data_IF_868667479226
#
_entry.id   IF_868667479226
#
_cell.length_a   1.000
_cell.length_b   1.000
_cell.length_c   1.000
_cell.angle_alpha   90.00
_cell.angle_beta   90.00
_cell.angle_gamma   90.00
#
_symmetry.space_group_name_H-M   'P 1'
#
loop_
_entity.id
_entity.type
_entity.pdbx_description
1 polymer ?
#
# COMPACT_ATOMS: atom_id res chain seq x y z
N UNK A 1 24.74 19.60 34.15
CA UNK A 1 23.43 19.54 33.34
C UNK A 1 23.65 20.03 32.14
N UNK A 2 23.48 18.83 30.85
CA UNK A 2 23.87 19.98 29.75
C UNK A 2 23.21 18.82 28.78
N UNK A 3 21.59 18.78 28.92
CA UNK A 3 20.78 17.88 28.10
C UNK A 3 21.15 18.17 26.30
N UNK A 4 21.87 17.42 25.33
CA UNK A 4 22.03 17.24 24.04
C UNK A 4 20.30 17.04 23.60
N UNK A 5 20.16 17.59 22.84
CA UNK A 5 18.54 17.44 22.73
C UNK A 5 18.79 16.92 20.83
N UNK A 6 18.62 16.31 20.89
CA UNK A 6 18.51 15.38 19.36
C UNK A 6 17.83 15.77 18.15
N UNK A 7 18.56 15.76 17.19
CA UNK A 7 17.93 16.90 15.90
C UNK A 7 16.34 15.72 15.44
N UNK A 8 15.47 16.48 16.08
CA UNK A 8 14.06 15.88 15.41
C UNK A 8 14.29 16.59 13.79
N UNK A 9 13.87 15.37 13.25
CA UNK A 9 13.96 15.63 11.49
C UNK A 9 12.29 16.12 11.15
N UNK A 10 12.07 17.43 11.33
CA UNK A 10 10.84 17.93 11.10
C UNK A 10 10.72 17.88 9.74
N UNK A 11 9.94 16.92 8.92
CA UNK A 11 9.64 16.66 7.51
C UNK A 11 8.63 17.83 7.42
N UNK A 12 9.71 18.42 5.89
CA UNK A 12 8.86 19.64 6.10
C UNK A 12 7.61 19.85 5.05
N UNK A 13 6.67 19.89 6.06
CA UNK A 13 5.06 20.26 5.39
C UNK A 13 4.96 21.21 4.26
N UNK A 14 5.98 22.21 3.98
CA UNK A 14 6.17 23.50 2.86
C UNK A 14 6.43 23.29 2.09
N UNK A 15 6.25 21.98 1.16
CA UNK A 15 6.46 20.98 -0.48
C UNK A 15 5.07 21.71 -0.86
N UNK A 16 5.15 22.37 -1.70
CA UNK A 16 3.92 22.46 -2.56
C UNK A 16 3.10 20.83 -3.53
N UNK A 17 2.34 21.45 -3.59
CA UNK A 17 1.86 19.94 -4.46
C UNK A 17 2.52 19.32 -5.73
N UNK A 18 3.28 18.14 -5.31
CA UNK A 18 3.74 18.12 -6.80
C UNK A 18 3.37 17.66 -8.21
N UNK A 19 4.37 18.32 -9.02
CA UNK A 19 4.16 18.35 -9.79
C UNK A 19 3.44 17.43 -11.15
N UNK A 20 3.72 16.25 -10.54
CA UNK A 20 2.54 15.26 -11.46
C UNK A 20 1.29 14.75 -11.16
N UNK A 21 1.41 15.18 -9.69
CA UNK A 21 -0.25 15.06 -9.21
C UNK A 21 -1.16 16.20 -9.77
N UNK A 22 -0.53 17.32 -9.77
CA UNK A 22 -0.87 18.85 -10.45
C UNK A 22 -1.23 18.43 -12.10
N UNK A 23 -0.64 17.72 -12.54
CA UNK A 23 -0.64 17.20 -14.41
C UNK A 23 -1.95 16.40 -14.00
N UNK A 24 -2.12 15.01 -13.17
CA UNK A 24 -2.66 14.27 -13.74
C UNK A 24 -4.11 15.01 -12.83
N UNK A 25 -4.13 15.92 -12.14
CA UNK A 25 -5.28 16.74 -11.57
C UNK A 25 -6.13 17.38 -13.37
N UNK A 26 -5.07 17.55 -13.64
CA UNK A 26 -5.50 18.48 -14.98
C UNK A 26 -6.10 17.43 -15.92
N UNK A 27 -5.70 16.34 -15.86
CA UNK A 27 -6.23 15.34 -16.70
C UNK A 27 -7.42 14.54 -16.43
N UNK A 28 -7.48 14.74 -15.62
CA UNK A 28 -8.94 14.17 -14.63
C UNK A 28 -10.09 15.25 -14.84
N UNK A 29 -9.72 16.67 -14.83
CA UNK A 29 -10.50 17.62 -14.90
C UNK A 29 -10.73 17.77 -16.95
N UNK A 30 -9.84 17.87 -17.56
CA UNK A 30 -10.06 17.80 -18.62
C UNK A 30 -11.00 16.44 -19.57
N UNK A 31 -10.88 15.25 -19.31
CA UNK A 31 -11.45 14.16 -19.20
C UNK A 31 -13.20 14.65 -18.68
N UNK A 32 -13.35 14.94 -17.52
CA UNK A 32 -14.66 15.61 -17.44
C UNK A 32 -15.13 16.13 -18.29
N UNK A 33 -14.36 17.11 -18.64
CA UNK A 33 -15.08 18.36 -19.66
C UNK A 33 -15.12 17.44 -21.18
N UNK A 34 -13.99 17.03 -21.37
CA UNK A 34 -14.28 16.22 -22.69
C UNK A 34 -15.71 15.75 -22.71
N UNK A 35 -16.08 14.62 -21.28
CA UNK A 35 -16.91 14.08 -21.71
C UNK A 35 -18.40 14.77 -21.50
N UNK A 36 -18.69 15.92 -20.31
CA UNK A 36 -19.48 17.05 -20.54
C UNK A 36 -19.75 17.26 -22.08
N UNK A 37 -18.69 17.76 -22.60
CA UNK A 37 -18.99 18.79 -23.91
C UNK A 37 -19.70 17.57 -24.98
N UNK A 38 -18.84 16.49 -25.16
CA UNK A 38 -18.65 14.95 -26.63
C UNK A 38 -19.38 13.62 -25.20
N UNK A 39 -20.82 13.75 -25.19
CA UNK A 39 -20.97 12.17 -23.93
C UNK A 39 -20.89 11.46 -25.07
N UNK A 40 -20.99 11.41 -26.43
CA UNK A 40 -20.17 10.06 -27.26
C UNK A 40 -19.21 9.45 -26.76
N UNK A 41 -17.87 10.28 -26.36
CA UNK A 41 -16.46 10.17 -25.72
C UNK A 41 -16.77 8.85 -24.94
N UNK A 42 -17.62 8.62 -23.79
CA UNK A 42 -18.04 7.73 -23.28
C UNK A 42 -17.87 6.20 -23.05
N UNK A 43 -18.45 6.05 -24.65
CA UNK A 43 -18.63 4.74 -25.20
C UNK A 43 -17.32 4.25 -26.04
N UNK A 44 -16.37 5.48 -25.46
CA UNK A 44 -14.91 4.89 -26.49
C UNK A 44 -13.59 5.58 -24.68
N UNK A 45 -14.00 5.77 -23.71
CA UNK A 45 -13.13 5.85 -22.64
C UNK A 45 -13.61 5.13 -21.45
N UNK A 46 -14.99 5.11 -21.47
CA UNK A 46 -15.03 4.03 -20.29
C UNK A 46 -15.06 2.58 -20.53
N UNK A 47 -15.15 2.21 -19.33
CA UNK A 47 -15.06 0.45 -19.30
C UNK A 47 -16.45 0.01 -19.80
N UNK A 48 -17.07 0.00 -21.20
CA UNK A 48 -18.12 -0.98 -20.99
C UNK A 48 -17.98 -2.28 -21.96
N UNK A 49 -18.09 -3.20 -20.98
CA UNK A 49 -17.86 -4.73 -20.82
C UNK A 49 -18.22 -5.20 -22.34
N UNK A 50 -19.11 -4.56 -23.25
CA UNK A 50 -19.72 -5.40 -24.50
C UNK A 50 -19.03 -4.13 -25.62
N UNK A 51 -17.84 -3.44 -25.00
CA UNK A 51 -17.16 -2.77 -26.47
C UNK A 51 -16.32 -2.71 -25.79
N UNK A 52 -15.58 -3.30 -24.54
CA UNK A 52 -14.03 -3.63 -24.27
C UNK A 52 -12.84 -4.41 -25.15
N UNK A 53 -13.89 -5.35 -25.84
CA UNK A 53 -12.92 -6.62 -26.75
C UNK A 53 -12.36 -5.62 -27.93
N UNK A 54 -12.81 -4.58 -28.25
CA UNK A 54 -12.22 -3.63 -30.08
C UNK A 54 -11.80 -2.29 -29.28
N UNK A 55 -12.16 -1.71 -27.96
CA UNK A 55 -11.25 -1.23 -27.12
C UNK A 55 -10.59 -0.96 -25.81
N UNK A 56 -9.60 -1.71 -26.29
CA UNK A 56 -8.73 -2.27 -25.23
C UNK A 56 -8.33 -1.33 -24.51
N UNK A 57 -8.43 -0.36 -24.92
CA UNK A 57 -7.82 1.47 -24.12
C UNK A 57 -8.81 1.44 -22.57
N UNK A 58 -10.54 1.01 -22.87
CA UNK A 58 -10.87 1.49 -21.97
C UNK A 58 -10.19 1.26 -20.68
N UNK A 59 -9.63 -0.16 -20.69
CA UNK A 59 -8.87 -0.54 -19.31
C UNK A 59 -7.99 0.86 -18.81
N UNK A 60 -7.62 1.35 -19.53
CA UNK A 60 -6.39 2.25 -18.85
C UNK A 60 -7.17 3.33 -19.12
N UNK A 61 -8.09 3.97 -19.70
CA UNK A 61 -8.62 5.63 -19.41
C UNK A 61 -9.66 5.16 -19.15
N UNK A 62 -10.42 4.42 -18.42
CA UNK A 62 -11.84 4.12 -17.52
C UNK A 62 -11.33 4.97 -16.21
N UNK A 63 -10.11 5.14 -15.52
CA UNK A 63 -9.95 5.15 -14.42
C UNK A 63 -9.49 6.49 -14.49
N UNK A 64 -9.25 7.06 -15.47
CA UNK A 64 -9.10 8.33 -15.92
C UNK A 64 -10.05 9.43 -16.00
N UNK A 65 -11.32 9.02 -16.82
CA UNK A 65 -12.90 9.45 -16.77
C UNK A 65 -13.69 9.48 -15.55
N UNK A 66 -14.10 10.98 -15.21
CA UNK A 66 -15.01 10.93 -14.21
C UNK A 66 -16.32 11.52 -14.69
N UNK A 67 -17.21 10.79 -14.57
CA UNK A 67 -18.84 11.27 -15.14
C UNK A 67 -19.68 11.73 -14.06
N UNK A 68 -19.17 11.99 -12.82
CA UNK A 68 -19.54 12.93 -11.95
C UNK A 68 -18.69 13.82 -11.24
N UNK A 69 -19.33 14.86 -10.96
CA UNK A 69 -18.93 15.99 -10.01
C UNK A 69 -18.38 15.96 -8.36
N UNK A 70 -19.06 15.49 -7.65
CA UNK A 70 -18.72 14.96 -6.75
C UNK A 70 -17.52 13.47 -6.78
N UNK A 71 -17.50 12.84 -7.56
CA UNK A 71 -16.54 11.90 -7.97
C UNK A 71 -15.04 12.50 -8.68
N UNK A 72 -15.13 13.58 -9.57
CA UNK A 72 -14.37 14.51 -10.06
C UNK A 72 -13.43 15.24 -8.61
N UNK A 73 -14.15 15.82 -7.51
CA UNK A 73 -13.90 16.49 -6.43
C UNK A 73 -13.06 15.70 -5.61
N UNK A 74 -13.74 14.23 -5.68
CA UNK A 74 -12.71 13.36 -4.54
C UNK A 74 -11.75 13.36 -5.29
N UNK A 75 -11.72 12.51 -6.13
CA UNK A 75 -10.66 12.51 -7.04
C UNK A 75 -9.47 13.18 -7.14
N UNK A 76 -9.39 14.77 -7.48
CA UNK A 76 -8.62 15.56 -6.82
C UNK A 76 -8.24 15.75 -5.92
N UNK A 77 -9.09 15.69 -4.57
CA UNK A 77 -8.55 15.73 -3.58
C UNK A 77 -7.47 14.94 -3.05
N UNK A 78 -8.37 13.63 -3.74
CA UNK A 78 -7.66 12.24 -2.80
C UNK A 78 -6.38 12.43 -3.96
N UNK A 79 -6.00 12.48 -4.60
CA UNK A 79 -4.63 12.51 -5.33
C UNK A 79 -3.80 13.66 -5.33
N UNK A 80 -4.14 15.41 -5.18
CA UNK A 80 -3.44 16.13 -4.42
C UNK A 80 -3.02 15.51 -2.72
N UNK A 81 -4.00 15.16 -2.58
CA UNK A 81 -3.40 15.18 -0.85
C UNK A 81 -2.65 13.99 -0.15
N UNK A 82 -3.15 12.64 -1.15
CA UNK A 82 -2.17 11.31 -0.43
C UNK A 82 -1.08 11.50 -1.39
N UNK A 83 -0.95 12.49 -2.83
CA UNK A 83 0.18 12.08 -3.75
C UNK A 83 1.13 12.83 -3.37
N UNK A 84 0.57 14.08 -2.69
CA UNK A 84 1.97 14.97 -1.64
C UNK A 84 2.54 14.21 -0.94
N UNK A 85 1.96 12.99 0.45
CA UNK A 85 2.66 12.32 1.00
C UNK A 85 3.47 11.27 0.35
N UNK A 86 2.64 10.40 -0.35
CA UNK A 86 3.38 9.79 -1.33
C UNK A 86 4.55 9.53 -2.22
N UNK A 87 4.19 10.36 -3.30
CA UNK A 87 5.21 11.10 -4.70
C UNK A 87 6.72 11.15 -3.80
N UNK A 88 7.05 12.04 -3.18
CA UNK A 88 8.27 12.38 -2.36
C UNK A 88 8.72 11.01 -1.76
N UNK A 89 8.19 10.24 -1.39
CA UNK A 89 8.72 8.71 -0.87
C UNK A 89 8.88 7.75 -1.86
N UNK A 90 7.95 7.49 -2.48
CA UNK A 90 8.05 6.49 -3.53
C UNK A 90 9.11 6.90 -4.80
N UNK A 91 9.10 8.35 -5.15
CA UNK A 91 10.03 8.66 -6.11
C UNK A 91 8.19 8.81 -7.12
N UNK A 92 8.42 9.83 -8.53
CA UNK A 92 7.57 9.87 -9.71
C UNK A 92 8.03 9.36 -10.37
N UNK A 93 8.18 8.30 -10.36
CA UNK A 93 8.27 6.93 -11.40
C UNK A 93 7.45 5.87 -11.00
N UNK A 94 7.76 5.79 -9.40
CA UNK A 94 7.50 4.16 -9.04
C UNK A 94 5.58 4.88 -8.88
N UNK A 95 5.61 6.01 -8.45
CA UNK A 95 4.32 6.43 -8.10
C UNK A 95 3.36 6.77 -9.33
N UNK A 96 4.09 7.02 -10.47
CA UNK A 96 3.35 6.81 -11.73
C UNK A 96 3.15 5.38 -12.20
N UNK A 97 3.80 4.56 -11.82
CA UNK A 97 3.92 2.87 -12.34
C UNK A 97 3.05 1.77 -11.52
N UNK A 98 2.56 2.79 -9.96
CA UNK A 98 1.44 2.09 -9.15
C UNK A 98 0.03 2.57 -10.18
N UNK A 99 0.03 3.82 -9.99
CA UNK A 99 -1.15 4.72 -10.88
C UNK A 99 -1.82 3.79 -11.80
N UNK A 100 -0.57 3.34 -13.12
CA UNK A 100 -0.93 3.11 -14.13
C UNK A 100 -1.46 1.41 -13.87
N UNK A 101 -0.46 0.30 -13.27
CA UNK A 101 -0.56 -0.45 -12.65
C UNK A 101 -1.99 -1.02 -12.06
N UNK A 102 -2.26 -0.49 -10.91
CA UNK A 102 -2.99 -0.82 -10.45
C UNK A 102 -4.89 0.14 -11.02
N UNK A 103 -4.85 1.14 -11.24
CA UNK A 103 -5.90 1.22 -12.52
C UNK A 103 -6.02 0.27 -13.72
N UNK A 104 -5.07 -0.41 -14.28
CA UNK A 104 -5.27 -1.31 -15.75
C UNK A 104 -5.66 -2.76 -14.73
N UNK A 105 -4.98 -2.81 -13.67
CA UNK A 105 -5.57 -4.42 -13.16
C UNK A 105 -7.11 -4.38 -12.61
N UNK A 106 -6.64 -3.58 -11.81
CA UNK A 106 -8.38 -3.02 -11.44
C UNK A 106 -9.38 -3.19 -12.54
N UNK A 107 -9.11 -2.54 -13.42
CA UNK A 107 -10.46 -2.35 -14.35
C UNK A 107 -10.25 -4.07 -15.71
N UNK A 108 -9.59 -5.00 -15.30
CA UNK A 108 -9.40 -5.98 -15.84
C UNK A 108 -10.29 -6.89 -15.20
N UNK A 109 -10.02 -7.05 -13.51
CA UNK A 109 -10.99 -7.31 -12.46
C UNK A 109 -12.34 -7.06 -12.70
N UNK A 110 -12.55 -5.98 -13.22
CA UNK A 110 -14.06 -5.18 -13.33
C UNK A 110 -14.58 -5.91 -14.37
N UNK A 111 -13.65 -6.05 -15.15
CA UNK A 111 -14.32 -6.13 -16.45
C UNK A 111 -14.78 -7.57 -16.84
N UNK A 112 -13.87 -8.82 -16.02
CA UNK A 112 -13.80 -9.97 -15.76
C UNK A 112 -15.39 -10.14 -14.80
N UNK A 113 -15.41 -9.65 -13.85
CA UNK A 113 -16.52 -9.77 -13.04
C UNK A 113 -17.60 -9.50 -13.84
N UNK A 114 -18.03 -8.00 -14.09
CA UNK A 114 -19.01 -7.57 -14.69
C UNK A 114 -19.43 -8.42 -16.06
N UNK A 115 -18.45 -9.69 -17.02
CA UNK A 115 -18.93 -10.57 -17.42
C UNK A 115 -19.36 -11.45 -16.73
N UNK A 116 -18.84 -11.91 -15.67
CA UNK A 116 -19.42 -13.36 -14.86
C UNK A 116 -20.85 -13.27 -14.36
N UNK A 117 -20.96 -11.56 -13.59
CA UNK A 117 -22.22 -11.43 -13.47
C UNK A 117 -23.26 -11.34 -14.23
N UNK A 118 -23.04 -10.88 -15.07
CA UNK A 118 -23.53 -11.16 -16.70
C UNK A 118 -24.44 -12.54 -16.97
N UNK A 119 -22.93 -13.45 -16.78
CA UNK A 119 -23.34 -15.04 -17.00
C UNK A 119 -24.57 -15.25 -16.03
N UNK A 120 -24.32 -14.99 -14.67
CA UNK A 120 -25.05 -15.74 -13.80
C UNK A 120 -26.03 -14.93 -13.73
N UNK A 121 -26.36 -13.88 -13.26
CA UNK A 121 -27.66 -13.20 -13.47
C UNK A 121 -28.66 -12.74 -14.83
N UNK A 122 -27.82 -13.00 -16.04
CA UNK A 122 -28.70 -13.05 -17.15
C UNK A 122 -29.20 -11.34 -17.15
N UNK A 123 -28.54 -10.07 -16.88
CA UNK A 123 -29.22 -9.05 -16.83
C UNK A 123 -27.85 -8.11 -17.64
N UNK A 124 -28.54 -7.93 -18.78
CA UNK A 124 -27.78 -6.84 -19.74
C UNK A 124 -27.21 -5.79 -19.17
N UNK A 125 -27.74 -4.95 -17.93
CA UNK A 125 -27.01 -3.85 -17.52
C UNK A 125 -25.91 -3.86 -17.27
N UNK A 126 -25.25 -5.23 -16.73
CA UNK A 126 -23.73 -5.52 -16.26
C UNK A 126 -23.05 -5.11 -17.26
N UNK A 127 -23.49 -5.32 -18.90
CA UNK A 127 -22.73 -5.24 -19.90
C UNK A 127 -22.77 -4.00 -20.67
N UNK A 128 -23.46 -3.31 -20.49
CA UNK A 128 -23.94 -1.91 -21.64
C UNK A 128 -23.69 -0.85 -20.24
N UNK A 129 -23.62 -1.04 -18.97
CA UNK A 129 -23.32 0.18 -18.29
C UNK A 129 -21.52 0.59 -18.21
N UNK A 130 -21.68 2.21 -18.23
CA UNK A 130 -20.01 2.85 -18.68
C UNK A 130 -19.70 2.78 -16.99
N UNK A 131 -18.84 1.70 -16.56
CA UNK A 131 -18.31 1.74 -15.53
C UNK A 131 -16.74 2.80 -15.66
N UNK A 132 -16.27 3.98 -14.98
CA UNK A 132 -15.39 4.78 -14.96
C UNK A 132 -15.08 5.23 -13.53
N UNK A 133 -14.16 5.72 -13.56
CA UNK A 133 -13.35 6.68 -12.25
C UNK A 133 -12.16 6.09 -11.66
N UNK A 134 -11.92 7.14 -11.06
CA UNK A 134 -10.28 7.27 -9.89
C UNK A 134 -10.20 6.76 -8.34
N UNK A 135 -11.66 6.56 -8.74
CA UNK A 135 -11.76 5.37 -6.91
C UNK A 135 -11.03 4.23 -6.79
N UNK A 136 -10.69 3.30 -7.95
CA UNK A 136 -9.66 2.22 -7.48
C UNK A 136 -8.31 2.95 -7.20
N UNK A 137 -7.97 3.53 -7.78
CA UNK A 137 -6.42 4.01 -7.42
C UNK A 137 -6.48 4.91 -6.47
N UNK A 138 -7.57 5.33 -5.78
CA UNK A 138 -7.72 6.16 -4.48
C UNK A 138 -7.71 5.30 -3.47
N UNK A 139 -8.52 4.17 -3.71
CA UNK A 139 -8.59 3.15 -2.49
C UNK A 139 -7.33 2.25 -2.15
N UNK A 140 -6.42 2.44 -3.49
CA UNK A 140 -4.95 1.65 -3.66
C UNK A 140 -3.84 2.61 -2.90
N UNK A 141 -4.00 4.14 -3.14
CA UNK A 141 -3.63 5.04 -2.51
C UNK A 141 -3.88 4.86 -0.87
N UNK A 142 -4.80 5.10 -0.28
CA UNK A 142 -5.34 4.41 1.17
C UNK A 142 -4.23 3.24 1.47
N UNK A 143 -4.12 2.30 0.91
CA UNK A 143 -3.18 1.38 1.12
C UNK A 143 -1.83 1.39 1.42
N UNK A 144 -1.28 2.69 0.49
CA UNK A 144 -0.01 3.16 0.77
C UNK A 144 0.22 4.11 1.38
N UNK A 145 -1.18 4.84 2.01
CA UNK A 145 -1.01 5.75 3.31
C UNK A 145 -0.63 4.69 4.39
N UNK A 146 -1.00 3.93 4.38
CA UNK A 146 -0.61 2.35 5.52
C UNK A 146 0.58 2.10 5.60
N UNK A 147 1.32 1.98 4.59
CA UNK A 147 2.46 1.23 4.35
C UNK A 147 3.07 2.34 4.66
N UNK A 148 3.29 3.79 4.35
CA UNK A 148 4.46 4.66 4.96
C UNK A 148 3.99 4.78 6.48
N UNK A 149 2.97 5.48 6.71
CA UNK A 149 2.53 6.19 8.24
C UNK A 149 1.43 5.23 9.05
N UNK A 150 1.63 4.04 9.19
CA UNK A 150 0.63 3.13 9.56
C UNK A 150 0.30 3.61 11.31
N UNK A 151 1.13 3.74 12.17
CA UNK A 151 0.36 4.54 13.80
C UNK A 151 0.52 6.21 13.26
N UNK A 152 -0.30 7.41 12.86
CA UNK A 152 0.04 8.27 12.38
C UNK A 152 -1.77 8.44 12.57
N UNK A 153 -1.59 9.04 13.44
CA UNK A 153 -3.40 9.75 14.01
C UNK A 153 -3.69 10.81 13.02
N UNK A 154 -4.73 10.25 12.53
CA UNK A 154 -5.73 11.77 11.85
C UNK A 154 -5.92 12.55 12.65
N UNK A 155 -5.47 13.65 12.79
CA UNK A 155 -5.70 14.72 14.50
C UNK A 155 -6.75 15.39 14.96
N UNK A 156 -8.01 14.93 13.35
CA UNK A 156 -9.70 15.37 13.49
C UNK A 156 -10.20 13.98 14.08
N UNK A 157 -10.00 12.88 13.95
CA UNK A 157 -11.13 12.02 14.11
C UNK A 157 -10.25 11.21 15.15
N UNK A 158 -9.26 10.68 15.58
CA UNK A 158 -8.01 10.01 16.70
C UNK A 158 -7.98 8.83 15.89
N UNK A 159 -8.43 8.53 14.69
CA UNK A 159 -7.75 7.36 13.97
C UNK A 159 -6.70 6.83 13.91
N UNK A 160 -6.07 5.74 13.72
CA UNK A 160 -4.96 5.59 13.09
C UNK A 160 -5.06 5.04 11.78
N UNK A 161 -4.24 5.85 10.46
CA UNK A 161 -3.90 5.50 9.55
C UNK A 161 -4.08 4.24 9.03
N UNK A 162 -3.63 3.01 9.92
CA UNK A 162 -3.89 1.83 9.35
C UNK A 162 -5.20 1.21 9.16
N UNK A 163 -6.27 1.76 9.63
CA UNK A 163 -7.61 1.44 9.17
C UNK A 163 -8.31 1.97 8.36
N UNK A 164 -7.18 3.15 7.69
CA UNK A 164 -8.23 3.84 6.40
C UNK A 164 -8.42 2.95 4.97
N UNK A 165 -7.97 1.95 4.82
CA UNK A 165 -8.07 1.39 3.80
C UNK A 165 -10.03 0.35 3.68
N UNK A 166 -9.49 -0.02 5.30
CA UNK A 166 -11.02 -1.00 5.43
C UNK A 166 -12.03 -0.04 6.50
N UNK A 167 -11.34 1.04 6.71
CA UNK A 167 -12.68 2.00 6.94
C UNK A 167 -13.57 2.33 5.48
N UNK A 168 -13.06 2.65 4.93
CA UNK A 168 -13.12 3.37 3.07
C UNK A 168 -13.84 1.99 2.48
N UNK A 169 -13.53 0.55 2.74
CA UNK A 169 -14.31 -0.52 2.13
C UNK A 169 -15.59 -0.93 2.44
N UNK A 170 -15.33 -0.48 4.14
CA UNK A 170 -16.89 -0.42 5.15
C UNK A 170 -17.60 0.88 4.62
N UNK A 171 -16.86 2.16 4.32
CA UNK A 171 -18.20 2.55 4.25
C UNK A 171 -18.56 2.53 3.10
N UNK A 172 -17.69 2.13 1.85
CA UNK A 172 -18.10 1.64 0.31
C UNK A 172 -19.76 0.93 0.48
N UNK A 173 -19.10 -0.19 1.28
CA UNK A 173 -20.04 -1.58 1.30
C UNK A 173 -21.19 -1.28 2.12
N UNK A 174 -21.46 -0.52 2.91
CA UNK A 174 -22.83 0.31 3.75
C UNK A 174 -23.63 1.10 2.33
N UNK A 175 -22.48 2.13 1.64
CA UNK A 175 -23.49 3.34 0.95
C UNK A 175 -23.79 2.11 -0.12
N UNK A 176 -23.24 1.24 -0.50
CA UNK A 176 -23.89 0.36 -1.61
C UNK A 176 -25.13 -0.52 -1.52
N UNK A 177 -25.67 -0.37 0.41
CA UNK A 177 -27.29 -1.12 0.62
C UNK A 177 -28.04 -0.09 0.78
N UNK A 178 -27.47 1.50 0.37
CA UNK A 178 -28.79 2.58 0.55
C UNK A 178 -28.98 2.58 -0.72
N UNK A 179 -27.83 2.74 -1.44
CA UNK A 179 -27.87 3.49 -3.26
C UNK A 179 -27.46 2.52 -3.95
N UNK A 180 -28.00 2.03 -4.86
CA UNK A 180 -28.18 0.93 -5.95
C UNK A 180 -27.18 1.50 -7.06
N UNK A 181 -27.20 2.70 -7.60
CA UNK A 181 -26.29 3.17 -7.92
C UNK A 181 -24.94 3.28 -8.14
N UNK A 182 -24.78 2.99 -6.33
CA UNK A 182 -23.26 3.01 -5.43
C UNK A 182 -22.88 1.44 -5.48
N UNK A 183 -23.83 0.68 -5.88
CA UNK A 183 -23.01 -0.78 -6.10
C UNK A 183 -22.38 -1.20 -7.49
N UNK A 184 -22.35 -0.59 -8.24
CA UNK A 184 -21.67 -0.89 -9.15
C UNK A 184 -20.25 -0.22 -8.84
N UNK A 185 -19.76 0.67 -8.04
CA UNK A 185 -18.21 1.18 -8.19
C UNK A 185 -17.80 0.05 -7.00
N UNK A 186 -18.74 -0.42 -5.83
CA UNK A 186 -17.80 -1.26 -5.11
C UNK A 186 -16.81 -2.43 -5.56
N UNK A 187 -17.14 -3.17 -6.52
CA UNK A 187 -15.85 -3.94 -7.55
C UNK A 187 -14.62 -2.84 -7.81
N UNK A 188 -14.69 -2.08 -8.37
CA UNK A 188 -13.97 -1.23 -8.32
C UNK A 188 -12.83 -0.92 -6.80
N UNK A 189 -13.42 -0.75 -6.24
CA UNK A 189 -13.22 0.15 -4.86
C UNK A 189 -12.25 -1.21 -3.95
N UNK A 190 -13.16 -2.63 -4.02
CA UNK A 190 -12.43 -4.04 -3.55
C UNK A 190 -11.14 -4.06 -4.43
N UNK A 191 -11.22 -4.05 -5.91
CA UNK A 191 -10.27 -4.39 -6.42
C UNK A 191 -9.04 -3.58 -6.47
N UNK A 192 -9.25 -2.30 -6.43
CA UNK A 192 -8.67 -1.41 -6.20
C UNK A 192 -7.41 -1.47 -4.72
N UNK A 193 -7.91 -1.95 -4.07
CA UNK A 193 -7.24 -2.00 -2.77
C UNK A 193 -6.42 -3.31 -2.68
N UNK A 194 -7.29 -4.36 -3.31
CA UNK A 194 -6.42 -5.81 -2.84
C UNK A 194 -5.11 -5.85 -4.29
N UNK A 195 -5.30 -4.87 -5.33
CA UNK A 195 -4.47 -4.78 -6.09
C UNK A 195 -3.42 -3.68 -5.35
N UNK A 196 -4.05 -2.66 -5.00
CA UNK A 196 -3.02 -1.56 -4.46
C UNK A 196 -1.82 -2.61 -3.19
N UNK A 197 -2.44 -3.50 -2.76
CA UNK A 197 -1.90 -4.08 -1.79
C UNK A 197 -0.78 -5.08 -2.34
N UNK A 198 -1.05 -6.10 -3.50
CA UNK A 198 -0.23 -7.03 -4.52
C UNK A 198 0.46 -5.87 -4.65
N UNK A 199 0.33 -4.73 -5.15
CA UNK A 199 1.75 -3.88 -6.01
C UNK A 199 2.59 -3.52 -4.68
N UNK A 200 2.30 -2.92 -3.65
CA UNK A 200 3.17 -2.67 -2.52
C UNK A 200 3.73 -3.79 -1.94
N UNK A 201 2.99 -4.71 -1.65
CA UNK A 201 3.77 -6.07 -1.16
C UNK A 201 4.98 -6.81 -2.32
N UNK A 202 4.73 -6.69 -3.30
CA UNK A 202 5.70 -7.49 -4.01
C UNK A 202 5.84 -7.30 -5.29
N UNK A 203 5.75 -6.00 -5.51
CA UNK A 203 6.00 -5.26 -7.31
C UNK A 203 7.10 -3.82 -6.96
N UNK A 204 6.37 -3.09 -6.04
CA UNK A 204 6.84 -1.54 -5.82
C UNK A 204 8.33 -1.98 -5.34
N UNK A 205 8.93 -1.15 -5.88
CA UNK A 205 10.77 -1.25 -6.22
C UNK A 205 11.09 0.22 -4.92
N UNK A 206 11.67 0.07 -3.93
CA UNK A 206 11.76 1.22 -2.88
C UNK A 206 13.63 1.50 -3.65
N UNK A 207 13.16 3.11 -3.34
CA UNK A 207 14.50 3.42 -4.67
C UNK A 207 15.77 3.71 -3.63
N UNK A 208 15.65 4.01 -2.12
CA UNK A 208 16.82 3.91 -1.10
C UNK A 208 17.52 2.00 -1.15
N UNK A 209 16.30 1.31 -1.23
CA UNK A 209 17.48 -0.02 -1.04
C UNK A 209 17.87 -0.93 -2.15
N UNK A 210 16.82 -0.76 -2.86
CA UNK A 210 16.67 -1.26 -4.31
C UNK A 210 15.76 -2.51 -4.20
N UNK A 211 15.48 -2.82 -2.55
CA UNK A 211 14.73 -4.05 -3.03
C UNK A 211 13.27 -4.51 -3.79
N UNK A 212 12.95 -5.66 -3.59
CA UNK A 212 11.23 -5.41 -4.25
C UNK A 212 10.54 -5.63 -3.77
N UNK A 213 9.39 -4.90 -3.09
CA UNK A 213 8.16 -5.20 -2.29
C UNK A 213 8.33 -4.60 -0.90
N UNK A 214 6.91 -4.80 0.02
CA UNK A 214 7.75 -4.91 1.53
C UNK A 214 6.93 -6.25 1.92
N UNK A 215 8.10 -6.98 2.56
CA UNK A 215 8.04 -8.36 3.29
C UNK A 215 7.54 -8.29 4.47
N UNK A 216 6.95 -6.98 5.02
CA UNK A 216 6.89 -7.07 6.54
C UNK A 216 4.50 -7.97 6.87
N UNK A 217 5.06 -8.38 8.10
CA UNK A 217 4.19 -8.66 8.26
C UNK A 217 2.80 -7.99 8.38
N UNK A 218 3.40 -7.29 9.41
CA UNK A 218 2.63 -6.10 10.24
C UNK A 218 1.47 -5.11 8.28
N UNK A 219 2.05 -5.53 6.95
CA UNK A 219 1.81 -5.12 5.96
C UNK A 219 0.90 -6.41 5.25
N UNK A 220 0.53 -7.61 6.34
CA UNK A 220 -0.28 -8.75 5.36
C UNK A 220 -1.69 -7.72 5.14
N UNK A 221 -2.18 -8.77 4.17
CA UNK A 221 -4.07 -8.28 4.08
C UNK A 221 -5.08 -8.57 5.46
N UNK A 222 -4.55 -9.43 6.03
CA UNK A 222 -5.41 -9.53 7.07
C UNK A 222 -4.67 -8.28 8.19
N UNK A 223 -3.87 -7.92 8.28
CA UNK A 223 -3.83 -6.73 9.01
C UNK A 223 -4.56 -5.11 8.85
N UNK A 224 -5.08 -5.08 7.72
CA UNK A 224 -6.41 -4.54 7.01
C UNK A 224 -7.63 -4.53 7.94
N UNK A 225 -7.95 -5.66 8.35
CA UNK A 225 -9.37 -5.94 8.71
C UNK A 225 -9.43 -5.49 10.92
N UNK A 226 -10.33 -5.77 10.94
CA UNK A 226 -10.55 -6.19 12.53
C UNK A 226 -10.54 -7.09 12.78
N UNK A 227 -9.84 -7.82 14.21
CA UNK A 227 -10.00 -8.98 14.71
C UNK A 227 -10.81 -10.51 13.71
N UNK A 228 -12.38 -9.76 14.06
CA UNK A 228 -13.34 -10.89 13.92
C UNK A 228 -13.63 -11.15 12.26
N UNK A 229 -12.79 -10.32 11.09
CA UNK A 229 -13.12 -10.52 9.81
C UNK A 229 -11.36 -10.97 9.33
N UNK A 230 -10.21 -11.00 9.95
CA UNK A 230 -8.88 -11.49 9.74
C UNK A 230 -8.95 -13.27 9.50
N UNK A 231 -9.74 -13.48 10.70
CA UNK A 231 -10.07 -15.28 10.46
C UNK A 231 -11.02 -15.71 9.11
N UNK A 232 -11.58 -14.87 8.69
CA UNK A 232 -12.61 -15.13 7.42
C UNK A 232 -11.16 -14.59 6.20
N UNK A 233 -10.72 -13.74 6.38
CA UNK A 233 -9.78 -13.22 5.69
C UNK A 233 -8.16 -14.21 4.81
N UNK A 234 -7.60 -14.59 6.33
CA UNK A 234 -6.45 -14.82 6.02
C UNK A 234 -6.57 -16.10 5.42
N UNK A 235 -7.65 -17.61 4.88
CA UNK A 235 -7.20 -18.09 4.13
C UNK A 235 -7.38 -18.07 2.40
N UNK A 236 -7.96 -16.95 2.68
CA UNK A 236 -8.67 -16.13 1.01
C UNK A 236 -7.27 -15.43 0.88
N UNK A 237 -6.38 -14.99 1.44
CA UNK A 237 -5.55 -14.20 1.26
C UNK A 237 -3.80 -15.16 0.97
N UNK A 238 -4.10 -16.05 1.55
CA UNK A 238 -3.12 -17.30 1.27
C UNK A 238 -3.55 -18.19 -0.11
N UNK A 239 -4.60 -18.83 -0.10
CA UNK A 239 -4.86 -18.87 -1.55
C UNK A 239 -4.46 -18.38 -2.79
N UNK A 240 -4.48 -16.87 -2.82
CA UNK A 240 -4.47 -15.58 -3.57
C UNK A 240 -2.94 -15.65 -3.71
N UNK A 241 -2.19 -15.39 -2.56
CA UNK A 241 -0.99 -15.59 -3.19
C UNK A 241 -0.24 -17.34 -3.25
N UNK A 242 -0.66 -18.14 -2.83
CA UNK A 242 -0.31 -19.22 -3.62
C UNK A 242 -1.09 -19.23 -5.30
N UNK A 243 -1.72 -18.61 -5.98
CA UNK A 243 -2.15 -18.69 -7.35
C UNK A 243 -1.46 -17.70 -8.09
N UNK A 244 -1.26 -16.45 -7.45
CA UNK A 244 -0.65 -15.59 -7.96
C UNK A 244 0.85 -15.34 -7.73
N UNK A 245 0.98 -16.09 -6.96
CA UNK A 245 2.40 -15.98 -6.41
C UNK A 245 3.62 -17.02 -5.69
N UNK A 246 2.33 -18.54 -6.35
CA UNK A 246 3.20 -19.71 -6.12
C UNK A 246 4.75 -20.19 -6.62
N UNK A 247 5.28 -19.44 -7.53
CA UNK A 247 6.65 -19.84 -7.49
C UNK A 247 8.02 -18.59 -6.90
N UNK A 248 7.08 -17.87 -6.16
CA UNK A 248 8.32 -16.64 -6.13
C UNK A 248 8.45 -16.88 -4.41
N UNK A 249 8.35 -17.67 -3.68
CA UNK A 249 8.01 -18.04 -2.11
C UNK A 249 9.50 -19.21 -2.38
N UNK A 250 9.33 -19.60 -3.19
CA UNK A 250 10.62 -20.90 -3.45
C UNK A 250 11.17 -20.64 -4.20
N UNK A 251 11.78 -19.48 -4.60
CA UNK A 251 13.13 -18.76 -5.17
C UNK A 251 13.53 -17.56 -4.53
N UNK A 252 13.67 -17.68 -3.34
CA UNK A 252 14.92 -16.89 -2.74
C UNK A 252 15.28 -17.92 -1.18
N UNK A 253 14.87 -18.99 -2.02
CA UNK A 253 15.78 -19.86 -0.80
C UNK A 253 16.71 -21.04 -1.61
N UNK A 254 17.06 -21.22 -2.76
CA UNK A 254 17.74 -22.29 -3.43
C UNK A 254 19.07 -21.42 -4.36
N UNK A 255 19.98 -21.43 -4.61
CA UNK A 255 21.19 -20.96 -5.53
C UNK A 255 20.46 -21.58 -6.79
N UNK A 256 21.50 -20.55 -7.68
CA UNK A 256 21.75 -21.01 -8.57
C UNK A 256 22.74 -19.90 -9.82
N UNK A 257 23.90 -19.68 -9.02
CA UNK A 257 24.64 -18.97 -10.20
C UNK A 257 25.04 -19.53 -11.44
N UNK A 258 25.18 -18.83 -12.77
CA UNK A 258 26.46 -18.47 -12.97
C UNK A 258 26.23 -17.94 -14.58
N UNK A 259 27.20 -16.99 -15.01
CA UNK A 259 28.21 -15.77 -14.46
C UNK A 259 28.13 -14.84 -15.48
N UNK A 260 28.61 -13.82 -15.02
CA UNK A 260 30.01 -13.03 -14.90
C UNK A 260 30.67 -12.29 -14.24
N UNK A 261 31.65 -12.43 -13.98
CA UNK A 261 32.93 -11.19 -13.78
C UNK A 261 32.65 -10.25 -12.59
N UNK A 262 32.63 -10.93 -11.18
CA UNK A 262 33.54 -9.80 -9.88
C UNK A 262 33.23 -10.83 -8.70
N UNK A 263 34.53 -10.79 -7.95
CA UNK A 263 35.04 -11.24 -7.04
C UNK A 263 34.45 -10.85 -6.22
N UNK A 264 33.03 -11.80 -5.02
CA UNK A 264 33.24 -11.29 -4.04
C UNK A 264 34.22 -11.78 -2.50
N UNK A 265 34.39 -11.08 -2.00
CA UNK A 265 35.68 -11.11 -0.67
C UNK A 265 34.90 -11.86 0.16
N UNK A 266 35.55 -12.79 1.04
CA UNK A 266 35.17 -13.87 1.54
C UNK A 266 34.56 -13.33 2.90
N UNK A 267 33.45 -13.43 3.21
CA UNK A 267 32.62 -13.19 4.29
C UNK A 267 31.65 -12.29 4.13
N UNK A 268 30.89 -12.13 2.80
CA UNK A 268 29.31 -11.41 3.04
C UNK A 268 28.37 -12.40 2.74
N UNK A 269 28.47 -13.64 3.75
CA UNK A 269 27.01 -14.50 3.27
C UNK A 269 26.27 -14.60 4.78
N UNK A 270 25.00 -13.54 4.20
CA UNK A 270 24.07 -13.29 5.22
C UNK A 270 23.84 -14.00 6.47
N UNK A 271 24.16 -15.25 6.27
CA UNK A 271 23.71 -16.15 7.79
C UNK A 271 24.94 -16.39 8.23
N UNK A 272 26.02 -15.90 7.61
CA UNK A 272 27.73 -15.85 8.53
C UNK A 272 27.26 -14.31 9.38
N UNK A 273 26.80 -13.74 8.65
CA UNK A 273 26.67 -11.69 9.59
C UNK A 273 25.76 -11.76 10.39
N UNK A 274 24.10 -12.77 10.39
CA UNK A 274 23.28 -13.21 11.02
C UNK A 274 24.01 -13.70 12.76
N UNK A 275 24.30 -14.76 12.50
CA UNK A 275 25.21 -15.19 13.49
C UNK A 275 26.81 -14.72 13.93
N UNK A 276 26.89 -13.95 13.40
CA UNK A 276 28.08 -12.94 14.24
C UNK A 276 27.64 -11.95 15.27
N UNK A 277 25.93 -11.38 14.22
CA UNK A 277 25.50 -10.24 15.02
C UNK A 277 24.86 -10.59 16.67
N UNK A 278 24.10 -12.09 16.25
CA UNK A 278 23.98 -12.69 17.41
C UNK A 278 24.95 -13.07 18.29
N UNK A 279 26.01 -13.36 18.30
CA UNK A 279 26.86 -13.75 18.94
C UNK A 279 27.83 -12.36 19.83
N UNK A 280 27.62 -10.96 18.66
CA UNK A 280 28.40 -10.01 19.84
C UNK A 280 26.79 -9.75 20.03
N UNK A 281 25.10 -9.74 19.96
CA UNK A 281 24.20 -9.16 21.28
C UNK A 281 24.75 -10.01 22.89
N UNK A 282 24.82 -11.17 22.32
CA UNK A 282 25.06 -12.07 23.81
C UNK A 282 26.25 -11.80 24.77
N UNK A 283 27.35 -11.40 23.81
CA UNK A 283 28.94 -10.81 24.36
C UNK A 283 28.21 -9.62 25.04
N UNK A 284 27.30 -8.90 24.80
CA UNK A 284 26.96 -7.59 25.17
C UNK A 284 26.28 -7.74 26.04
N UNK A 285 25.19 -8.53 26.20
CA UNK A 285 24.54 -8.85 27.38
C UNK A 285 25.50 -9.75 28.82
N UNK A 286 26.17 -10.27 28.00
CA UNK A 286 27.03 -10.74 29.20
C UNK A 286 28.02 -9.83 29.69
N UNK A 287 28.58 -9.28 29.33
CA UNK A 287 29.05 -8.37 29.73
C UNK A 287 28.08 -6.99 30.88
N UNK A 288 26.92 -6.70 30.13
CA UNK A 288 26.28 -5.78 31.27
C UNK A 288 25.58 -6.45 31.96
N UNK A 289 25.39 -7.46 32.55
CA UNK A 289 25.12 -8.70 33.75
C UNK A 289 26.10 -8.41 34.39
N UNK A 290 27.14 -8.48 34.02
CA UNK A 290 28.59 -8.72 34.88
C UNK A 290 28.99 -7.35 35.65
N UNK A 291 28.76 -6.55 34.84
CA UNK A 291 28.57 -5.42 35.46
C UNK A 291 27.39 -4.22 36.38
N UNK A 292 26.18 -5.14 35.89
CA UNK A 292 25.32 -4.92 37.06
C UNK A 292 25.23 -5.95 38.51
N UNK A 293 26.11 -6.73 38.37
CA UNK A 293 26.89 -8.01 39.37
C UNK A 293 27.52 -7.07 40.51
N UNK A 294 28.72 -6.66 39.75
CA UNK A 294 29.70 -6.14 40.09
C UNK A 294 29.53 -4.38 40.65
N UNK A 295 28.40 -3.90 40.09
CA UNK A 295 27.84 -2.58 40.89
C UNK A 295 26.88 -3.12 41.86
N UNK A 296 26.41 -4.06 41.86
CA UNK A 296 25.31 -4.60 43.19
C UNK A 296 26.39 -5.02 44.37
N UNK A 297 27.51 -5.77 44.43
CA UNK A 297 28.27 -6.03 44.86
C UNK A 297 29.20 -4.82 45.56
N UNK A 298 29.30 -3.94 45.00
CA UNK A 298 29.98 -2.50 45.35
C UNK A 298 29.14 -1.85 46.88
N UNK A 299 27.52 -1.82 46.02
CA UNK A 299 26.73 -1.10 46.66
C UNK A 299 26.67 -1.88 48.31
N UNK A 300 26.29 -3.64 48.66
CA UNK A 300 26.75 -3.74 49.93
C UNK A 300 27.66 -3.89 50.41
N UNK A 301 29.10 -3.56 49.84
CA UNK A 301 30.14 -3.45 50.51
C UNK A 301 30.21 -1.87 51.44
N UNK A 302 29.85 -1.07 50.58
CA UNK A 302 29.50 0.68 50.80
C UNK A 302 28.77 0.56 52.14
N UNK A 303 27.61 -0.50 52.11
CA UNK A 303 27.17 -0.17 53.41
C UNK A 303 27.33 -1.11 54.50
N UNK A 304 28.32 -2.33 54.31
CA UNK A 304 28.82 -3.25 55.64
C UNK A 304 29.58 -1.84 56.22
N UNK A 305 30.76 -1.43 55.38
CA UNK A 305 31.56 -0.30 56.06
C UNK A 305 30.90 0.93 56.96
N UNK A 306 30.06 1.00 56.23
CA UNK A 306 29.33 2.56 57.24
C UNK A 306 28.81 1.93 58.55
N UNK A 307 28.47 0.61 58.90
CA UNK A 307 27.67 -0.60 59.79
C UNK A 307 29.16 -0.62 60.91
N UNK A 308 30.13 -0.84 60.00
CA UNK A 308 31.44 -1.61 61.18
C UNK A 308 32.28 0.05 61.88
N UNK A 309 31.85 0.89 61.09
CA UNK A 309 32.30 2.27 61.92
C UNK A 309 31.90 3.20 63.02
N UNK A 310 30.51 2.26 63.69
CA UNK A 310 29.44 2.39 64.93
C UNK A 310 30.07 2.44 66.29
#
# INVERSE_FOLDING_TARGET
MSSQQLPGGGMSIYSGYTKLCKGLAVVLVGSHIVVQILPSVVSYLALIPAKTIPFAWNLVTAGYVEQSIPGLVVSIIGLLFIGKLLEPIWGSREFLKFIFVVNFLTSVCVFVTAISLYYITTQETYLYMPISGFQGVLSGFLVGIKQIIPDQELSSLKIKAKWLPSLALLVSIVVSFFTTDSAQYLPTVIFGTYIGWIYLRYWQRKPETKLKGDPSDEFAFSTFFPEPLRRVIDPVSTIFERLLCGRRSESSDESAGYASGGSLLPGSDPIEASRRRERGARALEERLAAEQLAASGRAEETQRDATENV
#
